data_IF_518824081609
#
_entry.id   IF_518824081609
#
_cell.length_a   1.000
_cell.length_b   1.000
_cell.length_c   1.000
_cell.angle_alpha   90.00
_cell.angle_beta   90.00
_cell.angle_gamma   90.00
#
_symmetry.space_group_name_H-M   'P 1'
#
loop_
_entity.id
_entity.type
_entity.pdbx_description
1 polymer ?
#
# COMPACT_ATOMS: atom_id res chain seq x y z
N UNK A 1 -24.63 -6.88 -2.16
CA UNK A 1 -23.59 -5.07 -1.85
C UNK A 1 -22.31 -5.28 -2.60
N UNK A 2 -21.94 -3.87 -3.39
CA UNK A 2 -20.91 -3.93 -4.07
C UNK A 2 -19.33 -3.34 -3.14
N UNK A 3 -18.24 -4.07 -3.17
CA UNK A 3 -17.02 -3.87 -3.19
C UNK A 3 -16.14 -2.93 -3.87
N UNK A 4 -15.17 -2.55 -3.62
CA UNK A 4 -14.52 -1.45 -3.67
C UNK A 4 -12.96 -1.85 -3.56
N UNK A 5 -11.80 -2.14 -5.05
CA UNK A 5 -10.51 -1.59 -4.46
C UNK A 5 -10.11 -0.25 -4.68
N UNK A 6 -9.51 0.22 -3.92
CA UNK A 6 -8.93 1.74 -4.28
C UNK A 6 -7.67 2.02 -3.66
N UNK A 7 -7.15 2.77 -4.59
CA UNK A 7 -5.28 3.16 -4.74
C UNK A 7 -5.46 4.27 -3.93
N UNK A 8 -5.32 4.40 -3.16
CA UNK A 8 -4.41 5.44 -1.77
C UNK A 8 -3.82 6.51 -2.11
N UNK A 9 -3.37 7.83 -2.22
CA UNK A 9 -2.12 8.55 -1.46
C UNK A 9 -2.78 9.65 -0.55
N UNK A 10 -1.35 9.72 0.46
CA UNK A 10 -1.38 10.06 1.43
C UNK A 10 0.10 11.44 1.57
N UNK A 11 -0.31 12.74 1.40
CA UNK A 11 0.83 13.54 1.39
C UNK A 11 1.41 13.51 2.86
N UNK A 12 2.50 13.06 2.76
CA UNK A 12 3.17 13.53 4.21
C UNK A 12 4.37 14.25 4.18
N UNK A 13 3.62 15.78 5.12
CA UNK A 13 4.28 16.87 4.73
C UNK A 13 5.77 17.29 5.22
N UNK A 14 6.60 16.03 5.47
CA UNK A 14 7.96 15.84 6.18
C UNK A 14 9.16 15.67 5.00
N UNK A 15 8.84 15.83 3.71
CA UNK A 15 9.90 15.54 2.65
C UNK A 15 9.76 16.46 1.83
N UNK A 16 10.09 17.89 1.86
CA UNK A 16 10.16 18.99 0.85
C UNK A 16 8.66 18.88 -0.15
N UNK A 17 7.94 18.90 0.26
CA UNK A 17 6.34 18.57 -0.32
C UNK A 17 6.49 18.09 -0.91
N UNK A 18 7.30 16.47 -1.62
CA UNK A 18 7.08 15.83 -2.48
C UNK A 18 7.39 14.24 -1.31
N UNK A 19 6.74 13.78 -0.94
CA UNK A 19 6.88 12.72 -0.34
C UNK A 19 5.25 11.90 -0.48
N UNK A 20 4.25 11.78 -1.18
CA UNK A 20 3.09 11.05 -1.02
C UNK A 20 3.34 9.56 -0.45
N UNK A 21 2.80 9.28 0.33
CA UNK A 21 2.68 7.70 0.57
C UNK A 21 1.29 7.09 0.04
N UNK A 22 1.70 6.14 -0.72
CA UNK A 22 0.57 5.22 -1.37
C UNK A 22 0.08 4.11 -0.30
N UNK A 23 -0.90 3.34 -0.71
CA UNK A 23 -1.84 2.42 0.01
C UNK A 23 -2.60 2.03 -0.98
N UNK A 24 -2.99 0.39 -0.92
CA UNK A 24 -4.62 0.20 -1.51
C UNK A 24 -5.60 -0.16 -0.43
N UNK A 25 -6.65 0.23 -0.55
CA UNK A 25 -8.20 -0.37 0.63
C UNK A 25 -9.10 -1.14 -0.34
N UNK A 26 -9.55 -1.95 0.59
CA UNK A 26 -10.58 -2.62 0.11
C UNK A 26 -11.88 -2.02 1.13
N UNK A 27 -13.06 -1.74 0.50
CA UNK A 27 -14.30 -0.71 0.95
C UNK A 27 -15.26 -1.26 0.48
N UNK A 28 -16.60 -1.78 1.62
CA UNK A 28 -17.25 -1.75 0.70
C UNK A 28 -18.34 -0.72 0.35
N UNK A 29 -19.93 -0.89 -0.37
CA UNK A 29 -20.62 0.07 -0.76
C UNK A 29 -20.78 1.56 -0.15
N UNK A 30 -21.13 1.71 1.02
CA UNK A 30 -20.51 2.77 2.15
C UNK A 30 -19.25 3.04 2.19
N UNK A 31 -18.52 2.69 1.69
CA UNK A 31 -17.12 3.44 1.16
C UNK A 31 -16.29 2.95 2.67
N UNK A 32 -16.80 2.05 3.84
CA UNK A 32 -16.60 2.19 5.19
C UNK A 32 -15.37 0.85 5.00
N UNK A 33 -14.11 1.12 5.80
CA UNK A 33 -12.41 0.29 5.06
C UNK A 33 -12.79 -0.85 6.09
N UNK A 34 -12.61 -1.92 5.05
CA UNK A 34 -12.59 -3.36 5.60
C UNK A 34 -11.13 -3.83 5.67
N UNK A 35 -9.95 -3.47 4.92
CA UNK A 35 -9.09 -3.72 5.13
C UNK A 35 -7.88 -2.46 4.30
N UNK A 36 -7.04 -2.92 4.58
CA UNK A 36 -5.64 -1.81 3.86
C UNK A 36 -4.60 -2.43 3.70
N UNK A 37 -3.26 -2.08 2.86
CA UNK A 37 -2.08 -2.70 2.18
C UNK A 37 -1.36 -1.71 2.55
N UNK A 38 -0.34 -1.58 3.46
CA UNK A 38 0.74 -0.20 3.13
C UNK A 38 2.07 -0.76 3.06
N UNK A 39 2.77 -0.15 2.18
CA UNK A 39 4.73 -0.56 2.02
C UNK A 39 4.73 0.71 3.33
N UNK A 40 6.26 0.36 3.48
CA UNK A 40 6.90 1.26 4.07
C UNK A 40 8.22 0.34 4.82
N UNK A 41 8.63 0.70 5.77
CA UNK A 41 9.85 0.42 7.25
C UNK A 41 8.94 -0.30 8.07
N UNK A 42 9.94 -0.84 8.19
CA UNK A 42 9.75 -1.69 10.13
C UNK A 42 10.64 -1.81 10.94
N UNK A 43 10.43 -1.89 12.12
CA UNK A 43 11.34 -2.23 13.00
C UNK A 43 11.97 -3.57 13.14
N UNK A 44 12.67 -3.87 14.48
CA UNK A 44 12.82 -5.27 14.27
C UNK A 44 12.23 -5.93 14.98
N UNK A 45 11.42 -5.05 16.09
CA UNK A 45 10.26 -5.83 16.54
C UNK A 45 8.67 -6.03 15.60
N UNK A 46 9.15 -5.65 14.84
CA UNK A 46 8.16 -5.65 13.30
C UNK A 46 7.09 -4.30 12.85
N UNK A 47 7.58 -3.51 14.02
CA UNK A 47 7.01 -2.25 14.29
C UNK A 47 6.95 -1.53 12.64
N UNK A 48 5.80 -0.75 11.99
CA UNK A 48 5.45 0.19 11.26
C UNK A 48 6.70 1.39 11.60
N UNK A 49 7.37 1.85 10.88
CA UNK A 49 8.44 2.90 10.80
C UNK A 49 8.63 3.38 9.68
N UNK A 50 7.90 4.66 9.28
CA UNK A 50 8.02 5.46 7.93
C UNK A 50 9.28 6.40 8.07
N UNK A 51 10.16 6.15 9.50
CA UNK A 51 11.34 7.13 9.74
C UNK A 51 12.91 6.30 9.24
N UNK A 52 12.85 4.76 9.23
CA UNK A 52 13.02 3.69 9.33
C UNK A 52 14.16 3.86 8.07
N UNK A 53 14.77 4.17 7.16
CA UNK A 53 15.14 4.65 6.09
C UNK A 53 15.85 3.26 5.42
N UNK A 54 16.29 2.72 6.17
CA UNK A 54 17.70 1.46 5.99
C UNK A 54 16.62 0.40 6.36
N UNK A 55 15.80 0.27 6.89
CA UNK A 55 15.06 -1.05 7.86
C UNK A 55 14.01 -1.99 6.49
N UNK A 56 14.60 -3.02 6.77
CA UNK A 56 13.56 -3.98 6.20
C UNK A 56 12.21 -3.36 5.38
N UNK A 57 11.83 -3.42 3.91
CA UNK A 57 10.82 -2.80 3.19
C UNK A 57 9.86 -3.81 3.75
N UNK A 58 8.95 -3.60 3.80
CA UNK A 58 7.84 -4.41 4.85
C UNK A 58 5.92 -3.66 3.48
N UNK A 59 5.62 -4.40 3.97
CA UNK A 59 3.76 -4.35 3.06
C UNK A 59 3.08 -5.22 4.53
N UNK A 60 2.62 -4.19 5.41
CA UNK A 60 1.21 -4.82 6.30
C UNK A 60 -0.19 -4.84 5.82
N UNK A 61 -0.62 -5.60 6.33
CA UNK A 61 -2.05 -5.32 5.68
C UNK A 61 -2.72 -5.07 7.10
N UNK A 62 -3.44 -4.12 7.22
CA UNK A 62 -4.60 -3.62 7.96
C UNK A 62 -5.74 -4.29 7.90
N UNK A 63 -6.15 -4.78 9.29
CA UNK A 63 -8.08 -5.32 9.31
C UNK A 63 -8.52 -4.12 10.15
N UNK A 64 -9.22 -3.25 9.64
CA UNK A 64 -10.02 -2.50 10.01
C UNK A 64 -11.16 -2.91 11.30
N UNK A 65 -11.25 -4.06 11.39
CA UNK A 65 -11.96 -5.19 12.41
C UNK A 65 -10.98 -5.35 13.96
N UNK A 66 -9.79 -5.34 13.47
CA UNK A 66 -8.65 -5.65 14.91
C UNK A 66 -7.13 -4.31 14.57
N UNK A 67 -7.70 -3.35 15.52
CA UNK A 67 -7.14 -1.92 15.12
C UNK A 67 -5.29 -1.99 16.27
N UNK A 68 -4.08 -1.43 15.40
CA UNK A 68 -3.32 -1.48 16.39
C UNK A 68 -2.26 -0.49 15.02
N UNK A 69 -2.51 0.64 15.59
CA UNK A 69 -1.54 1.56 14.83
C UNK A 69 -0.08 1.73 15.10
N UNK A 70 0.42 1.30 16.18
CA UNK A 70 2.14 0.64 16.13
C UNK A 70 2.20 -0.67 14.59
N UNK A 71 1.44 -1.48 14.65
CA UNK A 71 2.02 -2.78 13.81
C UNK A 71 1.27 -2.31 12.27
N UNK A 72 0.40 -1.64 12.59
CA UNK A 72 -1.20 -1.57 11.25
C UNK A 72 -0.82 -0.12 11.09
N UNK A 73 -0.58 0.46 10.26
CA UNK A 73 -1.12 1.84 10.18
C UNK A 73 -3.01 1.91 9.47
N UNK A 74 -3.17 2.81 9.93
CA UNK A 74 -4.60 3.33 9.31
C UNK A 74 -4.12 4.55 7.95
N UNK A 75 -4.13 5.00 6.79
CA UNK A 75 -3.72 5.94 6.04
C UNK A 75 -5.68 6.06 5.18
N UNK A 76 -6.32 5.53 5.01
CA UNK A 76 -7.42 5.64 3.88
C UNK A 76 -8.48 6.38 5.31
N UNK A 77 -8.38 6.49 6.43
CA UNK A 77 -9.01 7.22 7.24
C UNK A 77 -8.91 8.85 7.51
N UNK A 78 -7.38 9.29 6.94
CA UNK A 78 -6.59 10.71 7.10
C UNK A 78 -7.64 11.70 6.21
N UNK A 79 -7.98 12.48 6.77
CA UNK A 79 -8.39 13.61 6.51
C UNK A 79 -8.03 14.33 4.94
N UNK A 80 -6.48 13.94 4.54
CA UNK A 80 -5.80 14.64 3.55
C UNK A 80 -5.50 13.29 2.27
N UNK A 81 -6.17 12.26 2.68
CA UNK A 81 -5.67 10.87 2.22
C UNK A 81 -6.94 11.03 0.80
N UNK A 82 -6.41 11.01 -0.43
CA UNK A 82 -6.96 11.24 -1.36
C UNK A 82 -7.42 9.77 -2.33
N UNK A 83 -7.81 9.15 -2.88
CA UNK A 83 -8.57 7.59 -3.60
C UNK A 83 -8.91 7.46 -4.67
N UNK A 84 -8.29 6.40 -5.67
CA UNK A 84 -8.92 6.57 -6.79
C UNK A 84 -9.14 4.60 -7.05
N UNK A 85 -10.77 5.16 -7.65
CA UNK A 85 -11.28 3.53 -7.88
C UNK A 85 -10.09 2.57 -8.96
N UNK A 86 -9.91 1.37 -8.40
CA UNK A 86 -9.47 1.12 -9.33
C UNK A 86 -10.00 -0.43 -9.53
N UNK A 87 -11.00 -1.17 -8.55
CA UNK A 87 -11.81 -1.91 -9.04
C UNK A 87 -13.09 -2.20 -8.22
N UNK A 88 -14.33 -2.78 -8.95
CA UNK A 88 -15.86 -2.59 -8.09
C UNK A 88 -16.23 -3.76 -8.79
N UNK A 89 -16.56 -4.52 -7.55
CA UNK A 89 -17.41 -5.71 -7.67
C UNK A 89 -18.11 -6.52 -6.63
N UNK A 90 -18.54 -7.49 -7.04
CA UNK A 90 -19.38 -8.33 -6.19
C UNK A 90 -18.32 -8.60 -4.50
N UNK A 91 -18.67 -8.73 -3.63
CA UNK A 91 -17.91 -9.61 -2.53
C UNK A 91 -16.45 -10.85 -2.75
N UNK A 92 -16.90 -11.83 -3.36
CA UNK A 92 -16.33 -13.12 -4.31
C UNK A 92 -15.46 -12.26 -5.18
N UNK A 93 -15.40 -11.19 -6.14
CA UNK A 93 -14.42 -10.99 -7.33
C UNK A 93 -13.65 -10.24 -6.91
N UNK A 94 -14.32 -9.12 -5.55
CA UNK A 94 -12.66 -8.34 -4.39
C UNK A 94 -12.67 -9.18 -3.84
N UNK A 95 -12.82 -10.17 -2.76
CA UNK A 95 -12.02 -11.61 -2.34
C UNK A 95 -10.92 -12.30 -3.15
N UNK A 96 -11.27 -12.36 -3.86
CA UNK A 96 -10.54 -13.25 -5.09
C UNK A 96 -8.99 -12.46 -5.15
N UNK A 97 -9.12 -11.07 -6.14
CA UNK A 97 -8.04 -9.77 -5.99
C UNK A 97 -7.33 -9.46 -5.09
N UNK A 98 -8.28 -9.29 -3.88
CA UNK A 98 -7.63 -8.98 -2.39
C UNK A 98 -6.58 -9.88 -1.98
N UNK A 99 -6.49 -11.10 -2.27
CA UNK A 99 -6.17 -12.09 -1.84
C UNK A 99 -5.21 -11.89 -2.43
N UNK A 100 -4.62 -11.85 -3.99
CA UNK A 100 -3.98 -12.30 -4.83
C UNK A 100 -2.62 -10.96 -4.11
N UNK A 101 -3.59 -9.63 -3.70
CA UNK A 101 -2.76 -8.71 -2.97
C UNK A 101 -2.40 -8.89 -2.14
N UNK A 102 -2.82 -9.89 -1.27
CA UNK A 102 -2.08 -9.90 0.07
C UNK A 102 -0.98 -11.38 0.11
N UNK A 103 -1.34 -12.00 -0.97
CA UNK A 103 -0.11 -12.65 -1.34
C UNK A 103 1.29 -12.18 -1.49
N UNK A 104 0.96 -10.96 -2.15
CA UNK A 104 2.43 -10.00 -2.89
C UNK A 104 2.86 -8.63 -1.82
N UNK A 105 2.06 -8.44 -0.76
CA UNK A 105 2.34 -8.58 0.38
C UNK A 105 3.19 -8.94 1.48
N UNK A 106 2.57 -9.87 1.70
CA UNK A 106 3.30 -11.46 2.08
C UNK A 106 4.83 -11.64 1.21
N UNK A 107 5.21 -11.91 0.38
CA UNK A 107 5.89 -12.09 -0.56
C UNK A 107 7.33 -10.76 -0.63
N UNK A 108 6.54 -9.42 0.08
CA UNK A 108 7.60 -8.47 -0.01
C UNK A 108 7.81 -8.55 1.36
N UNK A 109 7.24 -8.68 2.64
CA UNK A 109 7.87 -8.93 3.84
C UNK A 109 8.46 -10.07 4.06
N UNK A 110 8.85 -10.55 3.27
CA UNK A 110 9.39 -12.02 3.51
C UNK A 110 10.79 -11.78 1.94
N UNK A 111 10.97 -10.67 1.46
CA UNK A 111 11.78 -10.72 0.41
C UNK A 111 13.18 -9.96 0.60
N UNK A 112 13.47 -9.58 2.01
CA UNK A 112 14.95 -9.07 2.38
C UNK A 112 14.82 -8.00 1.71
N UNK A 113 14.14 -7.39 0.98
CA UNK A 113 14.74 -6.23 0.83
C UNK A 113 14.54 -4.75 1.52
N UNK A 114 15.52 -3.71 1.18
CA UNK A 114 15.61 -2.77 2.33
C UNK A 114 14.96 -1.39 1.85
N UNK A 115 14.21 -0.99 2.97
CA UNK A 115 13.22 0.32 2.08
C UNK A 115 14.28 1.15 1.60
N UNK A 116 14.01 2.10 0.60
CA UNK A 116 14.79 3.08 0.10
C UNK A 116 13.92 4.15 -0.22
N UNK A 117 13.90 5.04 -0.06
CA UNK A 117 13.03 6.59 -0.12
C UNK A 117 12.58 6.50 -1.96
N UNK A 118 14.00 6.43 -2.92
CA UNK A 118 13.88 6.78 -4.41
C UNK A 118 13.54 5.75 -5.17
N UNK A 119 13.71 4.56 -4.58
CA UNK A 119 13.70 2.98 -5.22
C UNK A 119 12.66 2.30 -5.22
N UNK A 120 12.47 2.06 -3.83
CA UNK A 120 11.73 0.81 -3.36
C UNK A 120 11.01 1.28 -1.72
N UNK A 121 9.79 1.53 -1.97
CA UNK A 121 9.17 2.29 -0.61
C UNK A 121 7.62 2.09 -1.04
N UNK A 122 6.84 2.42 0.29
CA UNK A 122 5.40 2.74 0.55
C UNK A 122 4.51 2.65 -1.33
N UNK A 123 4.98 3.62 -1.89
CA UNK A 123 4.80 3.37 -3.13
C UNK A 123 5.21 2.23 -4.76
N UNK A 124 6.51 2.12 -4.30
CA UNK A 124 6.52 0.77 -5.13
C UNK A 124 5.67 0.00 -4.49
N UNK A 125 5.32 -0.67 -3.39
CA UNK A 125 4.39 -1.78 -2.57
C UNK A 125 3.22 -1.46 -3.57
N UNK A 126 2.77 -0.38 -2.99
CA UNK A 126 1.26 0.21 -3.71
C UNK A 126 1.26 -0.29 -5.45
N UNK A 127 1.94 -0.03 -6.21
CA UNK A 127 2.38 -0.08 -7.26
C UNK A 127 2.03 -1.77 -7.74
N UNK A 128 3.24 -2.32 -6.96
CA UNK A 128 3.37 -3.98 -6.93
C UNK A 128 1.94 -4.94 -7.11
N UNK A 129 0.97 -4.33 -5.55
CA UNK A 129 -0.10 -4.49 -5.20
C UNK A 129 -1.53 -4.31 -6.24
N UNK A 130 -1.24 -2.93 -6.92
CA UNK A 130 -2.15 -2.64 -7.91
C UNK A 130 -1.96 -3.72 -9.06
N UNK A 131 -0.79 -4.14 -9.35
CA UNK A 131 -0.63 -5.20 -10.24
C UNK A 131 -0.83 -5.97 -9.96
N UNK A 132 -0.17 -6.64 -8.75
CA UNK A 132 -1.13 -8.49 -8.79
C UNK A 132 -2.32 -8.43 -8.92
N UNK A 133 -3.40 -7.23 -8.76
CA UNK A 133 -4.86 -7.55 -8.94
C UNK A 133 -4.99 -7.22 -10.39
N UNK A 134 -4.61 -7.35 -10.90
CA UNK A 134 -4.17 -7.17 -12.60
C UNK A 134 -4.85 -5.39 -13.12
N UNK A 135 -4.19 -4.44 -12.48
CA UNK A 135 -4.70 -3.29 -12.75
C UNK A 135 -3.34 -2.37 -12.32
N UNK A 136 -3.55 -1.61 -13.36
CA UNK A 136 -2.53 -0.36 -13.60
C UNK A 136 -2.65 1.11 -12.44
N UNK A 137 -1.43 0.81 -11.90
CA UNK A 137 -1.84 1.85 -10.90
C UNK A 137 -2.31 3.31 -11.72
N UNK A 138 -2.79 4.48 -10.53
CA UNK A 138 -2.99 5.57 -11.25
C UNK A 138 -2.19 6.30 -11.68
N UNK A 139 -1.87 7.26 -13.03
CA UNK A 139 -1.08 7.70 -13.37
C UNK A 139 -0.80 9.15 -12.49
N UNK A 140 -2.10 9.53 -11.92
CA UNK A 140 -2.21 10.78 -11.32
C UNK A 140 -1.15 10.37 -9.79
N UNK A 141 -1.45 9.15 -9.25
CA UNK A 141 -0.73 9.37 -7.91
C UNK A 141 0.75 8.56 -7.84
N UNK A 142 1.21 8.25 -9.50
CA UNK A 142 2.68 7.47 -9.61
C UNK A 142 3.42 8.51 -10.38
N UNK A 143 5.11 8.37 -10.27
CA UNK A 143 5.47 9.16 -11.20
C UNK A 143 6.89 9.51 -10.25
N UNK A 144 8.43 9.51 -10.76
CA UNK A 144 9.50 10.08 -10.40
C UNK A 144 9.63 11.19 -9.72
N UNK A 145 9.25 12.19 -9.29
CA UNK A 145 9.23 13.30 -8.43
C UNK A 145 7.76 13.15 -7.57
N UNK A 146 6.13 13.27 -8.05
CA UNK A 146 5.45 12.87 -7.14
C UNK A 146 5.26 11.79 -5.72
N UNK A 147 5.67 10.56 -6.42
CA UNK A 147 5.65 9.31 -5.85
C UNK A 147 7.06 8.53 -6.18
N UNK A 148 8.23 8.96 -5.60
CA UNK A 148 9.42 8.11 -5.74
C UNK A 148 9.35 6.43 -5.74
N UNK A 149 9.79 5.92 -6.14
CA UNK A 149 9.63 4.45 -6.71
C UNK A 149 8.46 3.68 -6.86
N UNK A 150 7.30 4.35 -7.26
CA UNK A 150 6.15 3.96 -7.83
C UNK A 150 6.52 3.01 -9.49
N UNK A 151 7.51 3.65 -10.36
CA UNK A 151 7.78 3.57 -11.19
C UNK A 151 8.53 2.34 -11.74
N UNK A 152 9.28 1.76 -10.50
CA UNK A 152 10.19 0.42 -10.27
C UNK A 152 9.51 -0.37 -9.66
N UNK A 153 9.91 -1.91 -10.36
CA UNK A 153 8.65 -2.99 -10.43
C UNK A 153 10.19 -3.62 -9.01
N UNK A 154 9.66 -4.17 -7.96
CA UNK A 154 10.51 -4.66 -6.76
C UNK A 154 10.56 -5.96 -7.36
N UNK A 155 11.79 -6.18 -6.97
CA UNK A 155 12.68 -7.67 -7.79
C UNK A 155 12.37 -8.48 -6.24
N UNK A 156 11.09 -9.22 -6.17
CA UNK A 156 10.32 -10.16 -5.82
C UNK A 156 10.69 -11.31 -6.20
N UNK A 157 11.57 -12.06 -5.33
CA UNK A 157 11.97 -13.34 -5.96
C UNK A 157 10.70 -14.19 -5.95
N UNK A 158 10.78 -14.60 -7.40
CA UNK A 158 9.53 -15.51 -8.26
C UNK A 158 9.33 -16.87 -7.13
N UNK A 159 8.71 -17.48 -6.44
CA UNK A 159 8.99 -19.37 -5.87
C UNK A 159 9.61 -20.02 -7.19
#
# INVERSE_FOLDING_TARGET
MRHRILFGSYPIPRFAGIASHNFVVWTDEKGRPLYEINGGAANADGSFNYCAILGPLTAVVTDYADRDLIYRPEFYTRPTSRTTLLLEGNYASIADRWRAAVDVAEQIRHSGLRYSFLVQNSNSVATAIANSIGVAPPRTAIGRVRAPGSYRRLALDRP
#
